data_IF_934307382702
#
_entry.id   IF_934307382702
#
_cell.length_a   1.000
_cell.length_b   1.000
_cell.length_c   1.000
_cell.angle_alpha   90.00
_cell.angle_beta   90.00
_cell.angle_gamma   90.00
#
_symmetry.space_group_name_H-M   'P 1'
#
loop_
_entity.id
_entity.type
_entity.pdbx_description
1 polymer ?
#
# COMPACT_ATOMS: atom_id res chain seq x y z
N UNK A 1 -2.18 -8.60 7.06
CA UNK A 1 -3.33 -8.71 6.38
C UNK A 1 -3.45 -7.77 5.30
N UNK A 2 -4.47 -8.85 4.24
CA UNK A 2 -4.32 -8.56 2.98
C UNK A 2 -4.21 -6.95 2.85
N UNK A 3 -5.45 -6.27 3.26
CA UNK A 3 -5.45 -4.99 3.14
C UNK A 3 -4.60 -3.80 3.57
N UNK A 4 -3.84 -4.24 4.57
CA UNK A 4 -2.53 -3.47 4.99
C UNK A 4 -1.53 -3.80 4.05
N UNK A 5 -1.00 -4.53 3.06
CA UNK A 5 -0.16 -5.02 2.13
C UNK A 5 -0.50 -4.69 1.09
N UNK A 6 -1.68 -4.50 0.23
CA UNK A 6 -2.10 -3.91 -0.37
C UNK A 6 -2.20 -2.20 -0.71
N UNK A 7 -2.16 -1.59 0.24
CA UNK A 7 -2.35 -0.63 0.84
C UNK A 7 -0.80 0.00 0.88
N UNK A 8 0.32 -1.04 1.51
CA UNK A 8 1.40 -0.49 1.49
C UNK A 8 2.25 -0.97 0.06
N UNK A 9 1.71 -1.56 -0.61
CA UNK A 9 2.61 -2.20 -1.91
C UNK A 9 1.90 -1.20 -3.45
N UNK A 10 0.74 -0.24 -2.68
CA UNK A 10 0.14 0.73 -3.55
C UNK A 10 0.98 1.98 -3.57
N UNK A 11 1.36 2.12 -2.45
CA UNK A 11 2.22 3.23 -2.14
C UNK A 11 3.86 2.81 -2.06
N UNK A 12 4.62 1.79 -2.20
CA UNK A 12 5.34 1.25 -2.89
C UNK A 12 5.89 1.85 -4.37
N UNK A 13 4.36 1.20 -4.37
CA UNK A 13 4.67 1.79 -6.50
C UNK A 13 4.48 3.01 -6.95
N UNK A 14 3.86 4.21 -5.77
CA UNK A 14 3.63 4.88 -6.16
C UNK A 14 5.15 5.95 -6.30
N UNK A 15 6.05 5.77 -4.92
CA UNK A 15 7.31 6.34 -4.89
C UNK A 15 8.38 5.35 -5.50
N UNK A 16 8.18 4.26 -6.31
CA UNK A 16 9.03 3.96 -7.57
C UNK A 16 8.30 4.34 -8.60
N UNK A 17 7.28 4.76 -9.03
CA UNK A 17 6.77 5.40 -9.85
C UNK A 17 7.39 7.04 -9.61
N UNK A 18 7.53 7.33 -8.65
CA UNK A 18 7.66 9.34 -8.50
C UNK A 18 9.46 9.03 -8.79
N UNK A 19 9.81 7.76 -8.66
CA UNK A 19 11.73 7.68 -8.34
C UNK A 19 11.93 7.66 -10.35
N UNK A 20 11.22 7.01 -11.33
CA UNK A 20 11.44 6.68 -12.23
C UNK A 20 11.03 8.15 -13.29
N UNK A 21 10.35 8.77 -12.83
CA UNK A 21 9.46 9.91 -13.49
C UNK A 21 10.55 11.05 -13.29
N UNK A 22 11.06 11.18 -12.02
CA UNK A 22 11.92 12.24 -11.87
C UNK A 22 13.29 12.90 -12.58
N UNK A 23 13.62 11.70 -13.30
CA UNK A 23 14.86 11.75 -14.60
C UNK A 23 14.29 11.83 -15.72
N UNK A 24 12.51 11.72 -16.14
CA UNK A 24 11.81 12.14 -17.52
C UNK A 24 11.84 13.68 -17.43
N UNK A 25 11.80 14.18 -19.12
CA UNK A 25 10.79 15.75 -18.99
C UNK A 25 9.69 15.28 -19.34
N UNK A 26 9.09 16.07 -18.26
CA UNK A 26 7.26 16.02 -18.12
C UNK A 26 6.80 15.48 -19.52
N UNK A 27 7.25 16.35 -20.85
CA UNK A 27 6.97 16.23 -21.86
C UNK A 27 6.69 14.47 -22.25
N UNK A 28 7.83 14.08 -22.33
CA UNK A 28 7.94 12.60 -22.55
C UNK A 28 7.49 11.90 -21.72
N UNK A 29 6.50 12.11 -20.43
CA UNK A 29 5.96 11.37 -19.55
C UNK A 29 4.59 11.00 -19.99
N UNK A 30 4.13 9.32 -20.36
CA UNK A 30 3.09 9.18 -20.38
C UNK A 30 1.58 9.83 -20.24
N UNK A 31 1.36 10.25 -21.25
CA UNK A 31 -0.86 11.19 -20.88
C UNK A 31 -0.33 12.50 -20.37
N UNK A 32 1.18 12.91 -20.45
CA UNK A 32 1.65 14.26 -20.71
C UNK A 32 0.29 15.26 -20.99
N UNK A 33 0.33 15.01 -22.70
CA UNK A 33 -0.31 15.37 -23.34
C UNK A 33 -1.61 15.29 -23.47
N UNK A 34 -2.88 14.52 -23.07
CA UNK A 34 -3.75 14.19 -22.32
C UNK A 34 -5.05 14.91 -22.58
N UNK A 35 -4.28 16.57 -22.40
CA UNK A 35 -5.61 17.50 -22.02
C UNK A 35 -6.34 17.53 -20.68
N UNK A 36 -5.56 16.60 -19.92
CA UNK A 36 -6.35 16.12 -18.29
C UNK A 36 -5.47 17.89 -18.25
N UNK A 37 -6.56 18.83 -17.04
CA UNK A 37 -6.41 20.13 -16.25
C UNK A 37 -5.44 19.82 -15.44
N UNK A 38 -5.41 18.78 -14.98
CA UNK A 38 -4.04 18.37 -13.65
C UNK A 38 -2.81 18.01 -14.19
N UNK A 39 -1.76 18.31 -13.52
CA UNK A 39 0.01 18.22 -13.83
C UNK A 39 -0.30 16.57 -13.59
N UNK A 40 0.90 16.23 -14.27
CA UNK A 40 0.64 14.69 -14.28
C UNK A 40 0.80 14.09 -12.90
N UNK A 41 1.44 14.63 -12.01
CA UNK A 41 1.63 14.10 -10.87
C UNK A 41 0.69 14.12 -9.91
N UNK A 42 -0.85 15.59 -9.98
CA UNK A 42 -1.86 15.71 -9.74
C UNK A 42 -2.68 14.48 -10.01
N UNK A 43 -2.27 13.91 -11.22
CA UNK A 43 -3.12 12.54 -11.74
C UNK A 43 -2.93 11.54 -10.94
N UNK A 44 -2.04 11.26 -11.51
CA UNK A 44 -1.40 10.32 -10.64
C UNK A 44 -1.08 10.26 -9.14
N UNK A 45 -1.19 11.24 -8.37
CA UNK A 45 -1.30 11.12 -6.78
C UNK A 45 -2.90 10.52 -6.59
N UNK A 46 -3.84 11.85 -6.86
CA UNK A 46 -5.62 11.33 -6.92
C UNK A 46 -5.56 9.68 -7.65
N UNK A 47 -5.33 9.16 -8.69
CA UNK A 47 -5.53 7.89 -9.28
C UNK A 47 -5.14 7.14 -7.89
N UNK A 48 -3.90 6.63 -7.52
CA UNK A 48 -3.26 6.21 -6.40
C UNK A 48 -4.09 6.09 -5.72
N UNK A 49 -4.39 8.09 -5.02
CA UNK A 49 -5.48 7.45 -3.71
C UNK A 49 -6.72 7.11 -4.02
N UNK A 50 -7.74 7.41 -4.98
CA UNK A 50 -9.13 6.37 -5.55
C UNK A 50 -8.57 4.75 -5.74
N UNK A 51 -7.66 4.12 -6.00
CA UNK A 51 -7.34 2.82 -5.60
C UNK A 51 -7.01 2.63 -4.08
N UNK A 52 -6.64 3.21 -3.36
CA UNK A 52 -6.54 3.15 -1.95
C UNK A 52 -7.84 3.01 -1.21
N UNK A 53 -8.47 4.19 -1.25
CA UNK A 53 -9.85 4.25 -0.83
C UNK A 53 -10.74 2.81 -1.55
N UNK A 54 -10.60 2.33 -3.07
CA UNK A 54 -10.83 1.14 -3.13
C UNK A 54 -10.67 0.11 -1.81
N UNK A 55 -9.87 -0.49 -1.67
CA UNK A 55 -8.70 -1.48 -1.02
C UNK A 55 -9.08 -1.09 0.60
N UNK A 56 -9.58 0.37 0.45
CA UNK A 56 -10.15 0.41 2.19
C UNK A 56 -11.70 -0.06 1.97
N UNK A 57 -12.30 0.08 0.87
CA UNK A 57 -13.51 -0.24 0.62
C UNK A 57 -13.91 -1.71 1.23
N UNK A 58 -12.81 -2.85 0.58
CA UNK A 58 -13.10 -4.05 0.79
C UNK A 58 -11.80 -4.71 1.62
N UNK A 59 -11.57 -3.94 2.98
CA UNK A 59 -10.75 -4.21 3.39
C UNK A 59 -10.83 -5.65 4.31
N UNK A 60 -9.78 -6.06 3.56
CA UNK A 60 -9.31 -8.18 3.77
C UNK A 60 -8.61 -8.09 4.88
N UNK A 61 -9.47 -9.05 5.88
CA UNK A 61 -8.06 -9.17 6.95
C UNK A 61 -8.10 -10.59 7.02
N UNK A 62 -7.92 -11.09 5.49
CA UNK A 62 -6.95 -12.51 5.23
C UNK A 62 -5.66 -12.50 5.48
N UNK A 63 -4.88 -13.31 6.89
CA UNK A 63 -3.09 -13.30 6.68
C UNK A 63 -2.78 -13.85 5.16
N UNK A 64 -1.46 -13.41 4.73
CA UNK A 64 -1.17 -13.42 4.00
C UNK A 64 0.04 -14.94 4.35
N UNK A 65 -0.45 -15.86 3.55
CA UNK A 65 0.16 -16.97 3.53
C UNK A 65 1.22 -17.14 2.54
N UNK A 66 1.84 -18.49 2.49
CA UNK A 66 2.81 -19.41 1.95
C UNK A 66 2.33 -19.56 0.66
N UNK A 67 3.46 -20.32 -0.31
CA UNK A 67 2.48 -21.23 -1.21
C UNK A 67 2.85 -22.64 -0.21
N UNK A 68 1.81 -23.50 -0.76
CA UNK A 68 2.18 -24.86 -0.09
C UNK A 68 3.24 -25.68 -0.27
N UNK A 69 4.24 -26.17 0.86
CA UNK A 69 5.71 -26.77 0.60
C UNK A 69 6.85 -25.61 0.37
N UNK A 70 6.43 -24.14 0.17
CA UNK A 70 7.42 -23.38 0.07
C UNK A 70 6.76 -22.27 0.75
N UNK A 71 7.53 -21.99 2.12
CA UNK A 71 7.59 -20.91 3.05
C UNK A 71 8.35 -19.73 3.10
N UNK A 72 9.57 -19.74 1.56
CA UNK A 72 9.59 -18.70 1.09
C UNK A 72 9.10 -17.77 0.02
N UNK A 73 8.11 -18.47 -0.47
CA UNK A 73 7.05 -17.32 -1.71
C UNK A 73 5.87 -17.36 -0.83
N UNK A 74 5.48 -15.84 -0.58
CA UNK A 74 4.07 -15.19 -0.52
C UNK A 74 3.21 -16.14 -1.40
N UNK A 75 1.88 -16.54 -1.01
CA UNK A 75 0.77 -16.84 -1.71
C UNK A 75 0.11 -15.49 -2.59
N UNK A 76 0.25 -15.33 -3.58
CA UNK A 76 -0.22 -14.40 -4.24
C UNK A 76 -1.76 -14.51 -5.12
N UNK A 77 -2.32 -16.39 -4.97
CA UNK A 77 -3.54 -16.60 -5.29
C UNK A 77 -3.83 -17.85 -4.51
N UNK A 78 -5.06 -18.47 -4.59
CA UNK A 78 -5.37 -19.40 -3.65
C UNK A 78 -6.14 -19.28 -2.54
N UNK A 79 -5.66 -17.86 -1.95
CA UNK A 79 -6.79 -17.45 -0.57
C UNK A 79 -7.83 -16.88 -1.12
N UNK A 80 -9.02 -17.68 -0.33
CA UNK A 80 -10.05 -16.98 0.08
C UNK A 80 -9.98 -15.80 0.60
N UNK A 81 -10.72 -14.34 0.39
CA UNK A 81 -10.23 -13.12 0.45
C UNK A 81 -11.66 -12.52 1.28
N UNK A 82 -11.94 -11.75 2.27
CA UNK A 82 -13.14 -11.35 3.12
C UNK A 82 -12.95 -10.32 3.32
N UNK A 83 -14.48 -9.24 3.23
CA UNK A 83 -14.32 -8.01 2.68
C UNK A 83 -14.69 -7.46 4.54
N UNK A 84 -14.27 -6.68 5.01
CA UNK A 84 -14.30 -6.41 6.34
C UNK A 84 -14.81 -4.66 6.55
N UNK A 85 -14.98 -3.84 7.79
CA UNK A 85 -14.87 -2.16 7.74
C UNK A 85 -13.32 -1.99 8.23
N UNK A 86 -13.16 -1.52 7.53
CA UNK A 86 -11.20 -1.08 7.54
C UNK A 86 -10.87 -0.32 8.45
N UNK A 87 -11.83 0.87 9.31
CA UNK A 87 -11.68 1.32 10.56
C UNK A 87 -11.81 0.37 11.84
N UNK A 88 -12.56 -0.45 11.80
CA UNK A 88 -12.74 -1.60 12.89
C UNK A 88 -11.60 -2.91 12.87
N UNK A 89 -10.83 -2.84 11.65
CA UNK A 89 -9.45 -3.76 11.14
C UNK A 89 -8.47 -2.91 12.06
N UNK A 90 -8.33 -1.49 11.45
CA UNK A 90 -7.36 -0.83 11.77
C UNK A 90 -7.34 -0.95 12.98
N UNK A 91 -8.52 -0.58 14.29
CA UNK A 91 -8.78 -0.67 15.51
C UNK A 91 -8.03 -2.01 16.23
N UNK A 92 -8.99 -2.94 15.58
CA UNK A 92 -8.21 -4.58 16.11
C UNK A 92 -6.79 -4.80 16.01
N UNK A 93 -5.81 -3.98 14.44
CA UNK A 93 -4.74 -4.30 14.62
C UNK A 93 -3.82 -3.42 15.45
N UNK A 94 -4.46 -2.28 16.16
CA UNK A 94 -4.00 -1.58 17.13
C UNK A 94 -4.03 -1.92 18.77
N UNK A 95 -4.92 -3.06 18.58
CA UNK A 95 -5.32 -3.80 20.05
C UNK A 95 -3.32 -4.07 21.05
N UNK A 96 -3.38 -4.03 22.06
CA UNK A 96 -2.53 -4.13 23.01
C UNK A 96 -1.75 -5.05 22.99
N UNK A 97 -2.49 -6.76 22.69
CA UNK A 97 -1.98 -7.73 22.79
C UNK A 97 -1.37 -8.00 21.29
N UNK A 98 -1.67 -7.19 19.87
CA UNK A 98 -0.94 -7.08 18.58
C UNK A 98 0.22 -6.45 18.37
N UNK A 99 0.71 -5.60 20.04
CA UNK A 99 1.82 -4.48 19.73
C UNK A 99 3.00 -5.47 19.79
N UNK A 100 3.69 -5.11 18.56
CA UNK A 100 5.17 -5.70 18.32
C UNK A 100 6.00 -5.40 19.79
N UNK A 101 7.06 -6.34 20.04
CA UNK A 101 8.06 -5.91 20.63
C UNK A 101 8.49 -4.79 20.10
N UNK A 102 9.15 -3.74 21.31
CA UNK A 102 9.64 -2.47 20.88
C UNK A 102 10.47 -2.61 20.25
N UNK A 103 11.62 -3.71 19.93
CA UNK A 103 12.89 -3.77 19.68
C UNK A 103 12.29 -4.47 17.73
N UNK A 104 11.30 -5.12 17.52
CA UNK A 104 10.92 -4.76 16.18
C UNK A 104 10.02 -4.23 15.66
N UNK A 105 9.43 -3.18 16.46
CA UNK A 105 8.70 -1.66 16.23
C UNK A 105 10.11 -0.77 15.61
N UNK A 106 11.32 -0.61 16.23
CA UNK A 106 12.07 0.10 15.95
C UNK A 106 13.09 -0.57 14.19
N UNK A 107 13.13 -1.51 14.20
CA UNK A 107 13.06 -2.14 12.80
C UNK A 107 12.03 -1.65 11.59
N UNK A 108 10.83 -2.00 11.84
CA UNK A 108 9.88 -1.60 11.16
C UNK A 108 10.10 0.70 10.67
N UNK A 109 10.35 0.78 11.78
CA UNK A 109 10.33 2.03 11.58
C UNK A 109 11.52 3.00 11.13
N UNK A 110 12.78 1.92 10.72
CA UNK A 110 14.20 2.44 9.85
C UNK A 110 13.80 2.18 8.51
N UNK A 111 12.97 1.14 8.41
CA UNK A 111 12.91 0.39 7.31
C UNK A 111 11.41 1.33 6.34
N UNK A 112 10.86 1.96 6.83
CA UNK A 112 9.70 2.67 6.65
C UNK A 112 9.64 4.56 7.49
N UNK A 113 10.59 5.08 7.53
CA UNK A 113 10.69 6.28 8.44
C UNK A 113 9.39 7.31 7.73
N UNK A 114 8.40 7.10 6.48
CA UNK A 114 7.54 8.37 6.23
C UNK A 114 6.00 7.76 6.23
N UNK A 115 5.58 6.65 6.58
CA UNK A 115 4.56 6.14 6.43
C UNK A 115 3.61 6.22 7.79
N UNK A 116 4.15 6.39 9.08
CA UNK A 116 3.13 6.75 10.66
C UNK A 116 3.23 8.08 10.94
N UNK A 117 3.37 8.95 9.80
CA UNK A 117 3.47 10.66 9.88
C UNK A 117 2.89 11.44 8.78
N UNK A 118 1.53 10.60 8.31
CA UNK A 118 0.42 11.76 7.14
C UNK A 118 -0.92 11.81 7.84
N UNK A 119 -1.16 12.14 8.81
CA UNK A 119 -2.50 12.29 8.34
C UNK A 119 -2.47 13.56 8.67
#
# INVERSE_FOLDING_TARGET
MAAFHQIYCLASILEDFGLLAAGVPKEELPGYHSGVTLTWEEHKAHCFNYVRQALMCFADSTAEGHIEGDTHRVADHGVMHVCNDFDALLAWSKEPERALPKIVAQLTYVLLPGLLCAF
#
